data_IF_087177130741
#
_entry.id   IF_087177130741
#
_cell.length_a   1.000
_cell.length_b   1.000
_cell.length_c   1.000
_cell.angle_alpha   90.00
_cell.angle_beta   90.00
_cell.angle_gamma   90.00
#
_symmetry.space_group_name_H-M   'P 1'
#
loop_
_entity.id
_entity.type
_entity.pdbx_description
1 polymer ?
#
# COMPACT_ATOMS: atom_id res chain seq x y z
N UNK A 1 -0.09 9.00 4.33
CA UNK A 1 0.10 10.21 5.73
C UNK A 1 -0.49 10.65 5.76
N UNK A 2 -1.54 10.94 5.18
CA UNK A 2 -3.22 11.44 5.75
C UNK A 2 -4.27 11.07 5.07
N UNK A 3 -5.70 10.55 5.80
CA UNK A 3 -6.85 10.41 5.14
C UNK A 3 -7.46 8.90 5.31
N UNK A 4 -6.25 8.13 5.64
CA UNK A 4 -6.98 6.52 5.48
C UNK A 4 -7.80 6.06 6.28
N UNK A 5 -8.59 5.11 5.54
CA UNK A 5 -10.24 4.84 5.40
C UNK A 5 -11.14 5.23 5.02
N UNK A 6 -10.57 6.92 4.87
CA UNK A 6 -11.75 7.44 3.89
C UNK A 6 -12.11 7.18 2.44
N UNK A 7 -11.42 6.14 2.02
CA UNK A 7 -11.16 5.61 0.67
C UNK A 7 -11.86 4.14 0.64
N UNK A 8 -12.36 4.16 1.64
CA UNK A 8 -13.61 2.82 1.71
C UNK A 8 -14.64 3.17 1.35
N UNK A 9 -15.12 2.05 0.26
CA UNK A 9 -16.86 2.47 -0.50
C UNK A 9 -17.33 2.81 0.37
N UNK A 10 -17.86 2.04 1.35
CA UNK A 10 -18.90 2.58 2.50
C UNK A 10 -18.76 4.02 2.72
N UNK A 11 -17.37 4.24 2.88
CA UNK A 11 -17.35 5.79 3.32
C UNK A 11 -17.54 6.81 2.47
N UNK A 12 -17.14 6.35 0.93
CA UNK A 12 -17.46 7.12 -0.19
C UNK A 12 -19.00 7.75 -0.38
N UNK A 13 -19.92 6.43 -0.32
CA UNK A 13 -20.93 6.17 -0.87
C UNK A 13 -21.74 7.14 0.53
N UNK A 14 -21.46 7.23 1.92
CA UNK A 14 -21.92 7.87 2.91
C UNK A 14 -21.70 9.84 3.10
N UNK A 15 -20.25 10.00 2.46
CA UNK A 15 -19.70 11.15 2.54
C UNK A 15 -19.81 11.69 0.88
N UNK A 16 -19.87 11.15 -0.08
CA UNK A 16 -20.05 11.51 -1.53
C UNK A 16 -18.46 11.63 -2.14
N UNK A 17 -17.37 11.24 -1.21
CA UNK A 17 -16.16 11.57 -1.41
C UNK A 17 -15.23 10.72 -0.61
N UNK A 18 -14.23 10.54 -0.72
CA UNK A 18 -12.79 10.22 -0.15
C UNK A 18 -11.73 10.69 -0.25
N UNK A 19 -10.22 11.05 0.62
CA UNK A 19 -9.54 11.95 0.08
C UNK A 19 -8.19 11.04 1.25
N UNK A 20 -6.88 10.64 0.54
CA UNK A 20 -5.77 10.94 0.92
C UNK A 20 -4.68 11.39 0.32
N UNK A 21 -3.85 11.46 1.54
CA UNK A 21 -2.22 11.92 0.80
C UNK A 21 -1.14 10.97 1.03
N UNK A 22 -0.70 10.31 0.04
CA UNK A 22 0.55 9.45 0.39
C UNK A 22 1.43 9.34 -0.76
N UNK A 23 2.81 8.38 -0.62
CA UNK A 23 3.77 8.65 -1.68
C UNK A 23 3.97 6.88 -1.78
N UNK A 24 4.59 6.40 -2.67
CA UNK A 24 5.15 5.20 -3.07
C UNK A 24 6.44 4.95 -2.41
N UNK A 25 6.42 4.27 -1.64
CA UNK A 25 8.13 4.22 -0.97
C UNK A 25 8.86 3.13 -2.11
N UNK A 26 10.36 3.33 -1.60
CA UNK A 26 11.23 2.58 -2.15
C UNK A 26 11.46 0.72 -1.82
N UNK A 27 10.87 0.38 -1.38
CA UNK A 27 10.67 -0.66 -0.69
C UNK A 27 9.83 -1.73 -2.14
N UNK A 28 10.07 -2.47 -2.49
CA UNK A 28 9.84 -3.08 -3.90
C UNK A 28 9.12 -4.78 -3.26
N UNK A 29 8.37 -4.96 -4.47
CA UNK A 29 7.45 -6.39 -4.56
C UNK A 29 7.99 -6.66 -6.26
N UNK A 30 8.02 -7.65 -6.21
CA UNK A 30 9.00 -7.94 -7.69
C UNK A 30 8.19 -9.48 -7.90
N UNK A 31 7.86 -9.66 -9.78
CA UNK A 31 7.02 -10.57 -10.16
C UNK A 31 7.83 -11.03 -11.32
N UNK A 32 8.61 -11.94 -11.01
CA UNK A 32 9.07 -12.78 -12.75
C UNK A 32 8.03 -13.56 -13.15
N UNK A 33 7.94 -13.49 -14.51
CA UNK A 33 7.12 -14.10 -15.07
C UNK A 33 7.52 -14.97 -16.07
N UNK A 34 7.71 -15.97 -16.61
CA UNK A 34 8.28 -16.82 -17.83
C UNK A 34 7.75 -17.90 -18.17
N UNK A 35 8.24 -18.12 -19.81
CA UNK A 35 7.40 -19.62 -20.04
C UNK A 35 8.44 -20.78 -20.00
N UNK A 36 8.63 -21.79 -19.83
CA UNK A 36 9.57 -22.72 -19.77
C UNK A 36 9.62 -23.06 -21.40
N UNK A 37 10.58 -22.48 -21.98
CA UNK A 37 10.81 -23.00 -22.98
C UNK A 37 11.99 -24.44 -23.83
N UNK A 38 12.51 -25.18 -22.49
CA UNK A 38 13.28 -25.92 -22.15
C UNK A 38 12.57 -27.33 -22.18
N UNK A 39 11.32 -26.76 -21.76
CA UNK A 39 10.67 -28.41 -21.64
C UNK A 39 10.88 -29.35 -20.01
N UNK A 40 11.40 -28.56 -19.29
CA UNK A 40 11.96 -29.04 -17.86
C UNK A 40 10.91 -29.10 -16.94
N UNK A 41 10.03 -28.27 -17.12
CA UNK A 41 7.99 -27.95 -16.37
C UNK A 41 7.48 -29.16 -17.73
N UNK A 42 6.09 -29.36 -16.83
CA UNK A 42 5.29 -30.26 -17.43
C UNK A 42 4.62 -28.97 -18.54
N UNK A 43 4.49 -28.92 -19.35
CA UNK A 43 4.26 -27.88 -20.84
C UNK A 43 2.66 -26.98 -20.55
N UNK A 44 1.65 -27.76 -19.16
CA UNK A 44 0.64 -27.48 -19.19
C UNK A 44 0.27 -26.98 -17.56
N UNK A 45 1.09 -26.73 -17.31
CA UNK A 45 1.17 -26.38 -15.40
C UNK A 45 1.02 -24.59 -15.09
N UNK A 46 0.63 -24.14 -14.63
CA UNK A 46 1.31 -23.11 -13.99
C UNK A 46 1.57 -23.34 -12.73
N UNK A 47 3.02 -22.40 -12.76
CA UNK A 47 4.02 -23.20 -11.91
C UNK A 47 4.09 -21.61 -10.65
N UNK A 48 3.69 -21.67 -9.85
CA UNK A 48 3.67 -20.45 -8.84
C UNK A 48 4.98 -20.50 -7.38
N UNK A 49 5.60 -19.83 -7.19
CA UNK A 49 6.93 -19.59 -6.23
C UNK A 49 6.48 -18.35 -5.53
N UNK A 50 6.16 -18.40 -4.10
CA UNK A 50 6.13 -17.51 -3.38
C UNK A 50 6.44 -18.30 -1.91
N UNK A 51 5.72 -17.94 -0.73
CA UNK A 51 6.19 -18.64 0.80
C UNK A 51 6.05 -20.34 0.71
N UNK A 52 5.18 -20.30 -0.80
CA UNK A 52 4.86 -21.95 -0.57
C UNK A 52 5.20 -22.15 -2.76
N UNK A 53 5.50 -23.21 -3.14
CA UNK A 53 5.33 -23.57 -4.25
C UNK A 53 3.91 -24.35 -4.62
N UNK A 54 3.03 -23.64 -5.63
CA UNK A 54 2.43 -24.77 -6.28
C UNK A 54 2.31 -24.94 -8.16
N UNK A 55 1.71 -26.09 -8.15
CA UNK A 55 2.01 -26.55 -9.70
C UNK A 55 0.30 -26.98 -9.74
N UNK A 56 0.04 -26.63 -10.80
CA UNK A 56 -1.47 -27.35 -11.02
C UNK A 56 -1.62 -26.55 -12.61
N UNK A 57 -2.83 -27.14 -12.99
CA UNK A 57 -3.96 -27.73 -14.33
C UNK A 57 -4.67 -26.32 -14.80
N UNK A 58 -5.08 -25.47 -14.09
CA UNK A 58 -6.07 -24.99 -14.44
C UNK A 58 -6.10 -23.77 -13.34
N UNK A 59 -6.09 -22.49 -13.66
CA UNK A 59 -6.33 -21.36 -12.85
C UNK A 59 -6.98 -21.50 -11.58
N UNK A 60 -7.79 -21.76 -11.62
CA UNK A 60 -9.18 -22.00 -10.46
C UNK A 60 -8.93 -23.06 -9.49
N UNK A 61 -7.46 -24.07 -9.62
CA UNK A 61 -6.65 -24.74 -8.80
C UNK A 61 -5.89 -23.90 -7.58
N UNK A 62 -5.49 -22.94 -8.54
CA UNK A 62 -4.46 -22.01 -7.64
C UNK A 62 -4.81 -21.30 -6.66
N UNK A 63 -4.40 -21.65 -5.43
CA UNK A 63 -4.53 -21.14 -4.31
C UNK A 63 -4.01 -19.49 -3.96
N UNK A 64 -2.88 -19.04 -4.35
CA UNK A 64 -2.64 -17.81 -4.56
C UNK A 64 -3.36 -16.91 -5.15
N UNK A 65 -3.96 -16.16 -4.32
CA UNK A 65 -5.30 -15.30 -5.10
C UNK A 65 -4.65 -14.18 -6.21
N UNK A 66 -3.63 -13.71 -5.95
CA UNK A 66 -2.92 -12.69 -6.69
C UNK A 66 -2.96 -12.98 -8.35
N UNK A 67 -2.19 -14.65 -7.85
CA UNK A 67 -2.04 -14.92 -9.41
C UNK A 67 -2.89 -15.46 -10.34
N UNK A 68 -4.25 -16.27 -9.35
CA UNK A 68 -5.11 -16.16 -9.92
C UNK A 68 -6.09 -15.63 -10.32
N UNK A 69 -6.36 -14.69 -10.04
CA UNK A 69 -7.76 -13.44 -10.49
C UNK A 69 -7.17 -13.05 -12.01
N UNK A 70 -5.49 -12.60 -11.81
CA UNK A 70 -4.96 -12.30 -12.43
C UNK A 70 -4.64 -13.32 -13.76
N UNK A 71 -4.23 -14.65 -13.59
CA UNK A 71 -3.86 -15.12 -14.76
C UNK A 71 -5.25 -15.53 -15.73
N UNK A 72 -6.41 -15.72 -14.59
CA UNK A 72 -7.73 -15.79 -14.92
C UNK A 72 -8.71 -15.06 -15.71
N UNK A 73 -8.19 -13.85 -15.00
CA UNK A 73 -8.60 -12.24 -16.33
C UNK A 73 -8.21 -12.40 -17.91
N UNK A 74 -6.82 -12.38 -17.94
CA UNK A 74 -6.01 -12.69 -19.17
C UNK A 74 -6.47 -13.64 -20.14
N UNK A 75 -7.03 -14.75 -19.32
CA UNK A 75 -6.73 -16.38 -19.97
C UNK A 75 -5.70 -16.53 -20.63
N UNK A 76 -4.43 -16.04 -19.29
CA UNK A 76 -2.97 -16.51 -19.66
C UNK A 76 -2.95 -18.11 -19.93
N UNK A 77 -2.00 -18.72 -20.93
CA UNK A 77 -1.81 -19.81 -20.64
C UNK A 77 -0.63 -20.11 -19.82
N UNK A 78 -0.68 -21.40 -19.62
CA UNK A 78 0.51 -21.62 -18.54
C UNK A 78 1.81 -21.21 -18.36
N UNK A 79 1.93 -20.48 -17.43
CA UNK A 79 3.18 -19.74 -17.30
C UNK A 79 4.24 -20.15 -15.43
N UNK A 80 5.13 -19.55 -15.11
CA UNK A 80 6.03 -19.59 -14.29
C UNK A 80 5.74 -18.16 -13.45
N UNK A 81 5.73 -17.70 -12.50
CA UNK A 81 5.17 -16.86 -11.38
C UNK A 81 6.17 -16.87 -10.46
N UNK A 82 6.88 -16.44 -9.50
CA UNK A 82 7.81 -15.78 -8.62
C UNK A 82 7.40 -14.52 -7.98
N UNK A 83 7.22 -14.81 -6.51
CA UNK A 83 6.64 -13.71 -5.88
C UNK A 83 8.02 -13.32 -4.93
N UNK A 84 8.40 -11.98 -5.13
CA UNK A 84 9.47 -11.58 -3.91
C UNK A 84 9.46 -10.40 -3.77
N UNK A 85 10.19 -9.96 -2.61
CA UNK A 85 9.47 -8.30 -1.46
C UNK A 85 10.83 -7.93 -0.92
N UNK A 86 11.56 -7.19 -0.89
CA UNK A 86 12.52 -6.76 -0.21
C UNK A 86 12.20 -6.89 1.55
N UNK A 87 10.77 -6.64 1.81
CA UNK A 87 10.41 -6.68 3.35
C UNK A 87 9.59 -7.91 3.85
N UNK A 88 9.71 -8.43 4.75
CA UNK A 88 7.92 -9.44 4.95
C UNK A 88 6.55 -8.78 4.29
N UNK A 89 6.04 -9.14 3.36
CA UNK A 89 4.98 -9.22 2.59
C UNK A 89 3.87 -8.70 3.58
N UNK A 90 3.47 -9.74 4.49
CA UNK A 90 2.33 -10.49 4.55
C UNK A 90 1.92 -9.74 5.58
N UNK A 91 1.05 -9.03 5.59
CA UNK A 91 0.30 -8.50 6.83
C UNK A 91 0.82 -6.62 7.33
N UNK A 92 2.19 -6.54 6.61
CA UNK A 92 3.01 -5.40 6.77
C UNK A 92 2.66 -4.60 6.98
N UNK A 93 1.16 -4.09 6.17
CA UNK A 93 0.62 -2.76 6.13
C UNK A 93 0.96 -2.04 5.20
N UNK A 94 1.91 -2.10 4.26
CA UNK A 94 2.69 -1.40 3.11
C UNK A 94 1.81 -1.60 2.10
N UNK A 95 0.72 -1.99 1.58
CA UNK A 95 -0.25 -2.25 0.79
C UNK A 95 0.64 -3.44 -0.45
N UNK A 96 1.22 -4.61 0.41
CA UNK A 96 1.72 -5.28 -0.48
C UNK A 96 0.93 -6.39 -1.32
N UNK A 97 -0.13 -6.54 -0.66
CA UNK A 97 -1.61 -7.22 -1.65
C UNK A 97 -1.13 -6.20 -3.02
N UNK A 98 -1.44 -4.80 -2.88
CA UNK A 98 -2.04 -4.10 -4.22
C UNK A 98 -1.14 -4.07 -4.93
N UNK A 99 0.44 -4.04 -4.34
CA UNK A 99 1.68 -3.38 -4.77
C UNK A 99 1.84 -5.08 -5.92
N UNK A 100 1.98 -6.30 -5.14
CA UNK A 100 2.20 -7.40 -5.96
C UNK A 100 1.04 -7.17 -7.53
N UNK A 101 -0.41 -6.94 -6.71
CA UNK A 101 -1.61 -7.19 -7.90
C UNK A 101 -1.18 -6.45 -9.03
N UNK A 102 -0.47 -4.88 -8.94
CA UNK A 102 0.19 -4.65 -10.25
C UNK A 102 1.21 -4.82 -10.80
N UNK A 103 2.06 -5.61 -9.92
CA UNK A 103 3.68 -5.59 -10.58
C UNK A 103 2.91 -7.15 -11.71
N UNK A 104 2.00 -7.83 -10.90
CA UNK A 104 1.47 -9.17 -12.12
C UNK A 104 0.36 -9.21 -13.28
N UNK A 105 -0.48 -8.18 -12.91
CA UNK A 105 -1.07 -7.37 -13.91
C UNK A 105 0.15 -6.48 -15.25
N UNK A 106 0.86 -5.75 -15.12
CA UNK A 106 1.95 -5.56 -15.50
C UNK A 106 3.09 -6.63 -16.54
N UNK A 107 2.70 -7.54 -15.24
CA UNK A 107 3.94 -8.45 -16.16
C UNK A 107 3.24 -9.45 -16.59
N UNK A 108 1.90 -9.65 -16.71
CA UNK A 108 1.10 -10.98 -17.63
C UNK A 108 0.28 -9.54 -18.69
N UNK A 109 -0.06 -8.96 -18.50
CA UNK A 109 -0.39 -8.13 -19.80
C UNK A 109 1.11 -7.66 -20.66
N UNK A 110 2.32 -7.23 -19.78
CA UNK A 110 3.56 -7.05 -21.07
C UNK A 110 3.23 -8.72 -21.86
N UNK A 111 3.68 -9.51 -21.27
CA UNK A 111 3.97 -10.93 -21.32
C UNK A 111 2.95 -11.27 -22.69
N UNK A 112 1.51 -10.86 -22.74
CA UNK A 112 0.68 -11.16 -23.51
C UNK A 112 0.61 -9.69 -24.82
N UNK A 113 1.35 -9.16 -24.58
CA UNK A 113 1.75 -7.59 -25.66
C UNK A 113 -0.24 -7.39 -25.24
N UNK A 114 -0.29 -6.77 -24.00
CA UNK A 114 -1.70 -6.08 -24.13
C UNK A 114 -1.22 -4.35 -23.16
N UNK A 115 -1.34 -3.87 -23.61
CA UNK A 115 -1.27 -2.49 -23.40
C UNK A 115 -2.07 -1.78 -22.66
N UNK A 116 -1.58 -1.30 -21.59
CA UNK A 116 -2.36 -0.72 -20.63
C UNK A 116 -1.90 0.58 -19.85
N UNK A 117 -2.34 1.62 -19.34
CA UNK A 117 -2.21 2.86 -18.90
C UNK A 117 -2.33 2.33 -17.55
N UNK A 118 -1.02 3.34 -16.87
CA UNK A 118 -1.76 3.49 -14.90
C UNK A 118 -2.86 3.08 -14.66
N UNK A 119 -4.34 4.04 -15.61
CA UNK A 119 -5.05 4.27 -14.80
C UNK A 119 -6.12 2.78 -14.96
N UNK A 120 -5.90 2.42 -16.23
CA UNK A 120 -6.61 1.38 -16.28
C UNK A 120 -5.79 -0.22 -15.65
N UNK A 121 -4.70 0.34 -15.55
CA UNK A 121 -4.35 -1.20 -14.29
C UNK A 121 -4.60 -0.86 -12.86
N UNK A 122 -5.05 0.39 -12.81
CA UNK A 122 -5.62 0.52 -11.04
C UNK A 122 -7.04 0.10 -10.94
N UNK A 123 -8.04 0.46 -12.19
CA UNK A 123 -9.16 -0.33 -12.06
C UNK A 123 -9.13 -1.38 -12.28
N UNK A 124 -8.52 -1.97 -12.99
CA UNK A 124 -8.51 -3.86 -12.95
C UNK A 124 -8.18 -3.83 -11.47
N UNK A 125 -7.12 -3.52 -10.81
CA UNK A 125 -6.67 -3.80 -9.79
C UNK A 125 -7.48 -4.00 -9.00
N UNK A 126 -8.28 -2.83 -8.42
CA UNK A 126 -9.01 -2.51 -7.80
C UNK A 126 -10.24 -3.56 -8.00
N UNK A 127 -10.82 -3.88 -8.89
CA UNK A 127 -12.08 -4.83 -9.50
C UNK A 127 -11.09 -6.37 -9.24
N UNK A 128 -10.37 -6.53 -9.23
CA UNK A 128 -9.32 -8.02 -9.03
C UNK A 128 -9.15 -8.32 -7.89
N UNK A 129 -8.84 -7.45 -6.64
CA UNK A 129 -8.56 -7.12 -5.63
C UNK A 129 -9.58 -7.29 -4.69
N UNK A 130 -10.76 -6.97 -4.99
CA UNK A 130 -12.05 -7.15 -4.13
C UNK A 130 -12.83 -8.76 -4.51
N UNK A 131 -12.02 -9.24 -5.66
CA UNK A 131 -12.55 -10.69 -5.68
C UNK A 131 -12.19 -11.72 -4.39
N UNK A 132 -11.07 -11.51 -3.88
CA UNK A 132 -10.59 -11.91 -2.89
C UNK A 132 -10.55 -11.16 -1.54
N UNK A 133 -10.92 -9.71 -1.36
CA UNK A 133 -10.79 -8.43 -0.72
C UNK A 133 -11.50 -7.77 -0.29
N UNK A 134 -13.04 -8.01 -0.12
CA UNK A 134 -14.41 -6.97 -0.67
C UNK A 134 -14.40 -6.00 -0.35
N UNK A 135 -13.75 -5.82 0.96
CA UNK A 135 -13.53 -4.71 2.04
C UNK A 135 -11.95 -3.83 1.60
N UNK A 136 -11.84 -3.88 0.87
CA UNK A 136 -9.86 -2.86 -0.05
C UNK A 136 -10.69 -1.73 -0.65
N UNK A 137 -9.90 -0.81 0.08
CA UNK A 137 -10.38 0.67 -0.66
C UNK A 137 -9.49 0.76 -1.37
N UNK A 138 -9.63 2.17 -2.44
CA UNK A 138 -8.88 2.84 -3.59
C UNK A 138 -7.69 3.12 -2.99
N UNK A 139 -6.73 3.33 -1.96
CA UNK A 139 -5.62 4.38 -1.49
C UNK A 139 -4.79 3.25 -1.80
N UNK A 140 -4.92 1.92 -1.54
CA UNK A 140 -3.52 1.03 -1.62
C UNK A 140 -2.98 0.66 -3.25
N UNK A 141 -4.06 0.47 -4.14
CA UNK A 141 -3.59 0.17 -5.41
C UNK A 141 -3.39 1.49 -6.08
N UNK A 142 -4.11 2.98 -6.12
CA UNK A 142 -4.15 4.45 -6.64
C UNK A 142 -2.11 4.13 -6.22
N UNK A 143 -2.12 4.32 -4.50
CA UNK A 143 -0.88 5.02 -3.82
C UNK A 143 0.18 4.09 -4.16
N UNK A 144 -0.15 2.60 -4.96
CA UNK A 144 1.43 1.89 -5.64
C UNK A 144 1.78 2.53 -7.06
N UNK A 145 0.22 2.45 -7.57
CA UNK A 145 0.79 2.49 -8.81
C UNK A 145 0.77 4.23 -9.43
N UNK A 146 0.64 5.19 -8.73
CA UNK A 146 1.19 6.75 -9.38
C UNK A 146 2.03 6.95 -8.16
N UNK A 147 2.82 8.00 -9.20
CA UNK A 147 3.93 8.17 -8.80
C UNK A 147 4.03 9.59 -7.53
N UNK A 148 5.33 9.76 -7.14
CA UNK A 148 5.51 10.55 -6.00
C UNK A 148 4.37 10.89 -5.41
N UNK A 149 4.73 11.90 -4.14
CA UNK A 149 4.26 12.27 -3.41
C UNK A 149 3.09 13.55 -3.88
N UNK A 150 1.58 12.59 -3.47
CA UNK A 150 0.37 13.46 -4.08
C UNK A 150 -1.28 13.19 -3.14
N UNK A 151 -1.77 14.07 -3.67
CA UNK A 151 -3.39 14.12 -3.41
C UNK A 151 -3.74 12.82 -4.46
N UNK A 152 -4.94 11.93 -3.44
CA UNK A 152 -5.87 11.02 -4.10
C UNK A 152 -7.02 11.37 -4.00
N UNK A 153 -8.02 11.91 -4.16
CA UNK A 153 -9.55 12.07 -4.21
C UNK A 153 -10.42 10.81 -5.07
N UNK A 154 -11.43 9.96 -4.09
CA UNK A 154 -12.05 8.95 -4.67
C UNK A 154 -13.55 9.69 -4.65
N UNK A 155 -14.16 9.57 -5.99
CA UNK A 155 -15.48 9.87 -6.20
C UNK A 155 -16.55 9.12 -5.69
N UNK A 156 -17.95 9.21 -5.73
CA UNK A 156 -19.26 8.26 -5.78
C UNK A 156 -18.73 7.53 -7.13
N UNK A 157 -19.09 8.50 -8.18
CA UNK A 157 -19.19 7.59 -9.42
C UNK A 157 -17.79 7.01 -9.80
N UNK A 158 -16.98 6.00 -9.05
CA UNK A 158 -15.62 5.40 -9.03
C UNK A 158 -14.69 6.39 -9.46
N UNK A 159 -14.64 7.71 -9.70
CA UNK A 159 -13.95 7.83 -10.13
C UNK A 159 -12.69 8.95 -9.66
N UNK A 160 -11.50 8.63 -10.11
CA UNK A 160 -9.93 9.04 -8.92
C UNK A 160 -9.39 9.80 -9.35
N UNK A 161 -9.06 11.17 -8.52
CA UNK A 161 -8.67 12.44 -8.91
C UNK A 161 -7.25 12.06 -8.55
N UNK A 162 -6.16 12.69 -9.51
CA UNK A 162 -4.88 12.45 -8.65
C UNK A 162 -4.40 14.00 -9.08
N UNK A 163 -3.52 14.90 -7.84
CA UNK A 163 -2.51 16.06 -7.11
C UNK A 163 -1.14 15.69 -6.75
N UNK A 164 -0.53 15.92 -7.55
CA UNK A 164 0.80 15.56 -7.61
C UNK A 164 1.34 16.91 -6.51
N UNK A 165 2.00 16.78 -5.13
CA UNK A 165 2.42 17.61 -4.10
C UNK A 165 4.03 17.79 -4.60
N UNK A 166 4.84 18.72 -3.61
CA UNK A 166 5.54 18.82 -3.82
C UNK A 166 6.63 17.83 -3.44
N UNK A 167 7.71 17.52 -4.86
CA UNK A 167 8.22 15.93 -5.15
C UNK A 167 9.32 15.85 -3.46
N UNK A 168 10.07 17.46 -3.25
CA UNK A 168 11.23 17.54 -2.42
C UNK A 168 10.73 17.58 -0.83
N UNK A 169 9.61 17.92 -0.61
CA UNK A 169 8.93 17.71 0.34
C UNK A 169 9.42 17.49 1.24
N UNK A 170 9.01 15.78 0.96
CA UNK A 170 10.27 14.87 1.83
C UNK A 170 11.47 14.66 2.25
N UNK A 171 12.17 15.35 1.33
CA UNK A 171 13.79 15.15 1.79
C UNK A 171 14.14 16.55 2.79
N UNK A 172 13.33 17.05 3.09
CA UNK A 172 13.83 17.42 4.73
C UNK A 172 13.56 16.79 5.75
N UNK A 173 13.39 15.23 5.45
CA UNK A 173 13.01 14.09 6.55
C UNK A 173 14.23 12.99 6.35
N UNK A 174 14.21 12.38 7.20
CA UNK A 174 15.24 10.74 7.09
C UNK A 174 13.88 10.55 7.67
N UNK A 175 13.32 9.24 7.13
CA UNK A 175 11.97 8.68 6.76
C UNK A 175 12.67 6.72 7.40
N UNK A 176 11.97 6.48 8.34
CA UNK A 176 11.86 4.99 8.22
C UNK A 176 10.96 4.00 8.43
N UNK A 177 11.10 2.63 8.52
CA UNK A 177 10.00 1.61 9.01
C UNK A 177 10.66 0.71 9.72
N UNK A 178 9.68 1.01 11.22
CA UNK A 178 9.84 0.31 12.02
C UNK A 178 9.21 -1.22 12.07
N UNK A 179 9.81 -2.20 11.99
CA UNK A 179 8.41 -3.38 12.12
C UNK A 179 8.17 -3.54 13.67
N UNK A 180 6.85 -3.85 13.62
CA UNK A 180 5.96 -4.22 15.02
C UNK A 180 6.47 -5.75 15.61
N UNK A 181 7.11 -6.78 14.78
CA UNK A 181 6.62 -8.08 14.68
C UNK A 181 6.06 -8.83 14.78
N UNK A 182 4.11 -7.92 14.38
CA UNK A 182 2.96 -8.32 14.78
C UNK A 182 2.47 -8.62 13.03
N UNK A 183 2.49 -9.91 12.57
CA UNK A 183 0.95 -10.16 11.36
C UNK A 183 -0.34 -9.69 11.38
N UNK A 184 -0.72 -9.01 11.08
CA UNK A 184 -1.98 -8.87 10.94
C UNK A 184 -3.16 -9.24 9.82
N UNK A 185 -4.24 -8.97 9.94
CA UNK A 185 -5.46 -9.21 8.90
C UNK A 185 -6.11 -8.10 8.63
N UNK A 186 -6.17 -7.68 7.55
CA UNK A 186 -6.52 -6.29 6.97
C UNK A 186 -7.88 -6.46 7.28
N UNK A 187 -8.64 -7.27 6.61
CA UNK A 187 -10.39 -7.61 6.87
C UNK A 187 -10.62 -7.59 8.12
N UNK A 188 -10.35 -8.02 9.28
CA UNK A 188 -10.63 -7.77 10.33
C UNK A 188 -10.50 -6.39 11.26
N UNK A 189 -9.55 -5.60 11.06
CA UNK A 189 -9.25 -4.22 11.47
C UNK A 189 -10.50 -3.30 10.33
N UNK A 190 -10.49 -3.97 8.81
CA UNK A 190 -11.10 -2.72 8.06
C UNK A 190 -13.11 -2.60 8.22
N UNK A 191 -13.38 -3.87 8.59
CA UNK A 191 -15.04 -4.48 8.98
C UNK A 191 -15.14 -3.82 10.65
N UNK A 192 -14.01 -3.15 11.01
CA UNK A 192 -14.25 -3.06 12.41
C UNK A 192 -14.14 -0.93 12.31
N UNK A 193 -13.96 -0.34 11.47
CA UNK A 193 -13.63 0.77 11.00
C UNK A 193 -15.09 1.24 11.35
N UNK A 194 -15.42 2.62 11.85
CA UNK A 194 -16.32 3.43 12.17
C UNK A 194 -16.12 4.68 11.11
N UNK A 195 -16.71 4.80 9.97
CA UNK A 195 -16.99 5.68 9.34
C UNK A 195 -17.47 7.09 9.41
N UNK A 196 -18.36 7.43 10.70
CA UNK A 196 -18.88 8.34 11.03
C UNK A 196 -17.29 9.25 11.76
N UNK A 197 -16.37 8.95 12.41
CA UNK A 197 -15.01 8.97 13.46
C UNK A 197 -14.09 9.34 12.28
N UNK A 198 -13.97 8.14 10.84
CA UNK A 198 -13.36 8.63 10.24
C UNK A 198 -13.26 9.68 9.37
N UNK A 199 -14.37 10.62 9.32
CA UNK A 199 -15.14 11.88 8.76
C UNK A 199 -13.90 12.79 9.24
N UNK A 200 -13.65 13.07 10.20
CA UNK A 200 -13.00 13.74 10.91
C UNK A 200 -11.29 13.82 10.20
N UNK A 201 -10.86 12.68 9.48
CA UNK A 201 -9.79 12.68 8.84
C UNK A 201 -9.81 13.71 7.81
N UNK A 202 -10.68 13.95 6.48
CA UNK A 202 -10.87 14.67 5.40
C UNK A 202 -10.24 15.82 5.84
N UNK A 203 -10.58 16.81 6.60
CA UNK A 203 -9.80 18.23 7.08
C UNK A 203 -8.26 17.73 7.17
N UNK A 204 -7.84 16.86 7.47
CA UNK A 204 -6.16 16.68 7.56
C UNK A 204 -5.62 16.64 6.29
N UNK A 205 -6.16 16.45 5.20
CA UNK A 205 -5.70 16.15 4.05
C UNK A 205 -5.75 17.53 3.37
N UNK A 206 -6.68 18.47 3.70
CA UNK A 206 -6.56 19.63 2.74
C UNK A 206 -5.36 20.50 3.91
N UNK A 207 -5.39 20.47 5.44
CA UNK A 207 -4.61 21.02 5.79
C UNK A 207 -3.32 20.65 5.37
N UNK A 208 -3.05 19.27 5.59
CA UNK A 208 -1.73 18.51 5.19
C UNK A 208 -1.41 18.67 3.34
N UNK A 209 -2.00 18.98 2.70
CA UNK A 209 -1.59 19.26 1.25
C UNK A 209 -1.01 21.16 1.08
N UNK A 210 -1.89 21.86 1.93
CA UNK A 210 -1.45 23.31 1.86
C UNK A 210 -0.06 23.73 2.85
N UNK A 211 0.16 22.26 3.79
CA UNK A 211 1.14 22.78 4.54
C UNK A 211 2.43 22.25 3.49
N UNK A 212 2.13 21.05 2.96
CA UNK A 212 2.87 20.95 1.77
C UNK A 212 3.30 21.84 0.57
N UNK A 213 2.53 22.70 0.45
CA UNK A 213 2.45 23.47 -0.87
C UNK A 213 3.42 24.60 -0.45
N UNK A 214 2.71 25.36 1.13
CA UNK A 214 3.74 26.13 1.66
C UNK A 214 4.86 25.69 1.89
N UNK A 215 5.59 24.72 1.93
CA UNK A 215 6.47 23.86 3.08
C UNK A 215 6.70 24.63 4.26
N UNK A 216 5.54 24.52 4.99
CA UNK A 216 5.47 24.55 6.27
C UNK A 216 5.33 22.92 6.94
N UNK A 217 6.56 23.67 7.58
CA UNK A 217 6.85 21.53 8.00
C UNK A 217 6.57 21.71 9.39
N UNK A 218 6.87 22.26 9.96
CA UNK A 218 5.94 22.14 11.58
C UNK A 218 4.39 21.92 11.50
N UNK A 219 3.82 22.65 11.12
CA UNK A 219 2.64 22.22 10.61
C UNK A 219 1.94 21.14 9.91
N UNK A 220 3.21 20.31 8.90
CA UNK A 220 2.69 18.65 8.34
C UNK A 220 3.31 18.09 9.65
N UNK A 221 4.45 18.02 10.25
CA UNK A 221 4.42 17.27 11.29
C UNK A 221 3.02 17.12 12.69
N UNK A 222 2.68 18.47 12.91
CA UNK A 222 1.82 18.62 13.79
C UNK A 222 0.07 17.96 13.13
N UNK A 223 0.06 18.19 11.93
CA UNK A 223 -1.18 17.48 11.50
C UNK A 223 -0.94 15.96 11.20
N UNK A 224 0.12 15.59 11.03
CA UNK A 224 0.89 13.97 10.92
C UNK A 224 0.08 13.60 12.13
N UNK A 225 1.02 14.50 13.38
CA UNK A 225 0.69 13.14 14.87
C UNK A 225 -0.87 13.38 15.25
N UNK A 226 -1.35 14.72 14.65
CA UNK A 226 -2.80 14.45 15.16
C UNK A 226 -4.22 14.08 14.27
N UNK A 227 -3.09 14.02 13.00
CA UNK A 227 -4.16 12.59 12.47
C UNK A 227 -4.35 11.64 13.01
N UNK A 228 -2.67 10.80 13.28
CA UNK A 228 -2.61 9.31 14.10
C UNK A 228 -3.48 9.71 15.02
N UNK A 229 -3.37 10.48 16.25
CA UNK A 229 -4.45 10.61 16.90
C UNK A 229 -5.49 10.36 17.03
N UNK A 230 -6.44 10.72 15.98
CA UNK A 230 -7.80 10.43 15.21
C UNK A 230 -7.73 9.08 14.43
N UNK A 231 -6.93 8.97 14.04
CA UNK A 231 -7.06 7.24 13.51
C UNK A 231 -6.96 6.21 14.12
N UNK A 232 -6.24 6.39 15.66
CA UNK A 232 -6.41 5.76 16.78
C UNK A 232 -7.66 5.58 17.04
N UNK A 233 -8.64 6.35 17.03
CA UNK A 233 -10.13 6.48 17.50
C UNK A 233 -10.98 5.90 16.61
N UNK A 234 -10.70 5.67 15.61
CA UNK A 234 -11.82 4.97 13.96
C UNK A 234 -12.15 3.47 14.95
N UNK A 235 -11.13 2.99 15.15
CA UNK A 235 -11.37 1.68 15.64
C UNK A 235 -10.64 0.93 16.66
N UNK A 236 -11.01 0.20 17.73
CA UNK A 236 -10.62 -0.01 19.03
C UNK A 236 -9.45 -0.85 18.94
N UNK A 237 -9.79 -2.08 17.28
CA UNK A 237 -8.35 -2.94 16.46
C UNK A 237 -7.48 -2.12 15.86
N UNK A 238 -7.73 -0.87 15.69
CA UNK A 238 -5.77 -0.25 15.50
C UNK A 238 -4.65 -0.74 16.51
N UNK A 239 -4.95 -0.10 17.28
CA UNK A 239 -3.80 -0.16 18.54
C UNK A 239 -4.49 -1.89 19.65
N UNK A 240 -5.10 -2.43 19.02
CA UNK A 240 -5.79 -3.41 19.96
C UNK A 240 -4.51 -4.28 21.28
N UNK A 241 -3.75 -4.83 20.55
CA UNK A 241 -2.14 -5.41 21.10
C UNK A 241 -1.24 -4.67 22.00
N UNK A 242 -1.21 -5.34 23.23
CA UNK A 242 -0.58 -3.98 23.82
C UNK A 242 1.07 -3.82 23.60
N UNK A 243 1.65 -4.21 23.07
CA UNK A 243 3.37 -4.38 22.40
C UNK A 243 3.45 -3.38 21.67
N UNK A 244 2.13 -3.30 20.54
CA UNK A 244 1.51 -1.73 19.66
C UNK A 244 1.45 -0.76 20.64
N UNK A 245 0.76 -0.65 21.66
CA UNK A 245 0.48 0.87 22.27
C UNK A 245 2.07 1.20 23.37
N UNK A 246 2.67 -0.05 23.83
CA UNK A 246 3.94 0.60 24.02
C UNK A 246 4.91 0.98 23.19
N UNK A 247 4.81 0.38 22.08
CA UNK A 247 5.89 0.51 20.73
C UNK A 247 4.93 2.55 20.51
N UNK A 248 4.05 2.52 20.29
CA UNK A 248 3.38 3.63 20.18
C UNK A 248 3.83 4.61 21.02
N UNK A 249 3.31 4.31 22.30
CA UNK A 249 4.30 5.02 23.57
C UNK A 249 5.49 5.72 23.38
N UNK A 250 6.67 5.05 23.27
CA UNK A 250 7.86 5.15 23.16
C UNK A 250 8.51 5.62 21.96
N UNK A 251 7.59 5.38 21.01
CA UNK A 251 7.98 6.72 19.53
C UNK A 251 7.36 7.97 20.13
N UNK A 252 6.63 7.85 20.62
CA UNK A 252 5.77 9.46 21.03
C UNK A 252 6.69 10.14 21.86
N UNK A 253 7.80 9.00 22.38
CA UNK A 253 8.40 9.98 23.58
C UNK A 253 9.96 10.13 23.46
N UNK A 254 10.50 9.68 22.28
CA UNK A 254 11.67 9.91 22.05
C UNK A 254 11.79 10.68 21.10
N UNK A 255 12.56 11.81 21.68
CA UNK A 255 12.85 13.54 21.02
C UNK A 255 13.68 13.56 19.80
N UNK A 256 14.05 12.06 19.27
CA UNK A 256 14.95 12.01 18.04
C UNK A 256 13.68 12.23 16.55
N UNK A 257 12.26 11.72 17.38
CA UNK A 257 11.05 11.45 16.92
C UNK A 257 10.48 12.66 16.71
N UNK A 258 10.49 13.15 14.84
CA UNK A 258 9.49 14.13 15.00
C UNK A 258 8.13 13.50 14.62
N UNK A 259 7.90 12.88 14.18
CA UNK A 259 6.29 12.55 14.12
C UNK A 259 6.18 10.45 13.61
N UNK A 260 5.47 9.50 14.11
CA UNK A 260 5.14 8.75 13.59
C UNK A 260 3.58 7.69 13.65
N UNK A 261 3.88 7.02 12.96
CA UNK A 261 2.40 6.32 12.67
C UNK A 261 2.36 5.29 11.98
N UNK A 262 1.63 4.06 12.68
CA UNK A 262 1.44 2.95 11.95
C UNK A 262 0.87 2.64 10.95
N UNK A 263 1.27 2.16 9.27
CA UNK A 263 1.31 1.84 8.58
C UNK A 263 -0.66 1.13 8.19
N UNK A 264 -1.32 1.37 7.01
CA UNK A 264 -2.11 0.80 6.40
C UNK A 264 -3.59 0.53 7.45
N UNK A 265 -4.48 -0.44 7.22
CA UNK A 265 -5.40 -0.79 8.45
C UNK A 265 -5.28 -0.79 9.96
N UNK A 266 -4.19 -0.58 10.83
CA UNK A 266 -3.63 -0.90 12.25
C UNK A 266 -3.38 -2.21 12.40
N UNK A 267 -3.17 -2.64 13.87
CA UNK A 267 -3.24 -3.63 14.38
C UNK A 267 -1.66 -4.44 13.77
N UNK A 268 -0.49 -3.78 13.57
CA UNK A 268 0.53 -4.30 13.25
C UNK A 268 0.84 -4.07 12.45
N UNK A 269 2.11 -4.65 11.42
CA UNK A 269 2.83 -4.34 10.50
C UNK A 269 4.31 -3.66 10.74
N UNK A 270 4.07 -1.88 10.01
CA UNK A 270 5.33 -1.10 10.12
C UNK A 270 4.62 -0.06 10.58
N UNK A 271 5.79 0.88 11.55
CA UNK A 271 5.51 1.78 12.11
C UNK A 271 6.32 2.99 10.87
N UNK A 272 5.31 3.38 10.62
CA UNK A 272 6.32 4.92 9.54
C UNK A 272 6.88 6.05 10.99
N UNK A 273 8.76 6.66 10.75
CA UNK A 273 8.80 7.33 11.61
C UNK A 273 9.36 8.10 10.47
N UNK A 274 9.58 9.20 10.71
CA UNK A 274 10.30 10.66 10.47
C UNK A 274 11.04 10.91 11.36
N UNK A 275 12.39 11.52 11.19
CA UNK A 275 13.65 12.11 11.96
C UNK A 275 13.89 13.07 11.26
N UNK A 276 14.89 14.13 12.01
CA UNK A 276 15.61 15.17 11.38
C UNK A 276 16.26 14.49 10.48
N UNK A 277 16.44 15.52 9.08
CA UNK A 277 17.07 15.01 7.84
C UNK A 277 18.96 14.91 8.24
N UNK A 278 19.11 15.41 9.64
CA UNK A 278 20.58 15.60 10.25
C UNK A 278 20.85 14.76 10.97
N UNK A 279 19.43 13.89 11.45
CA UNK A 279 20.11 12.84 12.46
C UNK A 279 21.08 11.50 11.99
N UNK A 280 21.98 11.36 12.54
CA UNK A 280 23.32 10.76 12.46
C UNK A 280 23.67 8.87 13.13
N UNK A 281 22.61 9.22 14.58
CA UNK A 281 22.65 8.24 14.96
C UNK A 281 22.48 6.60 14.29
N UNK A 282 23.05 5.77 14.62
CA UNK A 282 22.80 3.98 13.96
C UNK A 282 21.05 4.28 14.73
N UNK A 283 20.18 3.57 13.65
CA UNK A 283 19.22 2.81 13.52
C UNK A 283 18.77 1.39 13.28
N UNK A 284 18.12 0.62 14.20
CA UNK A 284 17.67 -0.29 13.59
C UNK A 284 16.54 -0.51 12.49
N UNK A 285 16.07 0.55 12.46
CA UNK A 285 14.90 1.01 11.30
C UNK A 285 15.05 0.71 9.99
N UNK A 286 14.18 0.85 9.33
CA UNK A 286 14.92 0.40 6.91
C UNK A 286 14.43 1.77 6.99
N UNK A 287 15.40 2.24 6.28
CA UNK A 287 15.53 3.59 5.70
C UNK A 287 14.98 3.73 4.70
N UNK A 288 13.82 4.50 4.07
CA UNK A 288 12.78 4.42 3.17
C UNK A 288 13.43 5.88 2.56
N UNK A 289 12.85 6.06 1.59
CA UNK A 289 12.63 7.35 0.31
C UNK A 289 11.04 7.50 -0.08
N UNK A 290 11.21 8.21 -1.03
CA UNK A 290 9.83 8.56 -2.30
C UNK A 290 10.81 7.54 -3.55
N UNK A 291 10.05 6.36 -3.90
CA UNK A 291 9.99 5.48 -4.84
C UNK A 291 10.13 6.47 -6.28
N UNK A 292 11.20 6.52 -7.01
CA UNK A 292 10.98 7.42 -8.19
C UNK A 292 10.45 6.94 -9.10
N UNK A 293 10.07 5.63 -9.55
CA UNK A 293 9.37 5.20 -10.63
C UNK A 293 8.48 4.10 -9.45
N UNK A 294 7.13 4.50 -9.46
CA UNK A 294 6.29 3.22 -8.98
C UNK A 294 6.19 1.66 -9.02
N UNK A 295 6.43 1.60 -10.38
CA UNK A 295 6.49 0.41 -11.13
C UNK A 295 7.90 -0.01 -12.18
N UNK A 296 7.91 -0.84 -12.63
CA UNK A 296 9.22 -0.89 -13.66
C UNK A 296 8.82 -2.61 -14.35
N UNK A 297 8.98 -2.24 -15.50
CA UNK A 297 8.57 -3.70 -16.42
C UNK A 297 9.48 -3.64 -17.29
N UNK A 298 10.57 -4.72 -17.17
CA UNK A 298 11.77 -5.30 -17.91
C UNK A 298 11.26 -6.27 -18.74
N UNK A 299 11.38 -6.47 -20.17
CA UNK A 299 11.11 -8.03 -21.20
C UNK A 299 12.50 -8.17 -21.71
N UNK A 300 12.98 -9.31 -21.60
CA UNK A 300 14.32 -9.91 -22.07
C UNK A 300 13.67 -10.79 -23.49
#
# INVERSE_FOLDING_TARGET
LAGGSTDLQEFIENYGYGSVISFPCNIYTYITLFKDKGGYNKLNTYLLNYTQREEVEQTKDIHNDIGRVVLEHFNCPPVTLNFHSDVFASGSGLASSSSYLISCIKAVSTHLNVQMNTWEMCELGLELERKFNPLTGYQDIYGCATEGLKQLVFLKDGSVTYAGLRKDFLNQFKMYLRPTGIQRSSTRVLSSIDTKRSEALLPFVSHMSDAIKKNDVSKFLGLMQASWEVKKSTSPLILENEKLKEMDRFLYKDKSILAHRLCGAGNGGFFLIFRDKNYNEPVLDIPIGVAETPYLCTKN
#
